data_IF_440307655303
#
_entry.id   IF_440307655303
#
_cell.length_a   1.000
_cell.length_b   1.000
_cell.length_c   1.000
_cell.angle_alpha   90.00
_cell.angle_beta   90.00
_cell.angle_gamma   90.00
#
_symmetry.space_group_name_H-M   'P 1'
#
loop_
_entity.id
_entity.type
_entity.pdbx_description
1 polymer ?
#
# COMPACT_ATOMS: atom_id res chain seq x y z
N UNK A 1 -5.87 9.41 13.08
CA UNK A 1 -5.35 8.43 13.17
C UNK A 1 -4.90 7.81 12.02
N UNK A 2 -3.79 7.65 11.06
CA UNK A 2 -3.62 7.40 10.15
C UNK A 2 -3.40 5.49 10.00
N UNK A 3 -4.42 5.04 8.85
CA UNK A 3 -4.36 3.66 8.61
C UNK A 3 -4.11 3.31 7.55
N UNK A 4 -2.97 2.57 7.18
CA UNK A 4 -2.17 1.74 5.78
C UNK A 4 -3.46 1.08 5.03
N UNK A 5 -4.26 0.63 5.71
CA UNK A 5 -5.62 -0.27 4.53
C UNK A 5 -6.17 0.64 4.30
N UNK A 6 -6.78 1.45 5.21
CA UNK A 6 -8.03 2.16 4.22
C UNK A 6 -7.15 3.06 3.22
N UNK A 7 -6.37 3.74 3.40
CA UNK A 7 -5.20 4.64 2.74
C UNK A 7 -5.14 4.15 1.28
N UNK A 8 -4.43 2.42 1.52
CA UNK A 8 -4.67 1.49 0.47
C UNK A 8 -5.70 1.69 -0.46
N UNK A 9 -6.91 1.56 0.17
CA UNK A 9 -8.22 1.34 -0.53
C UNK A 9 -8.31 2.32 -1.12
N UNK A 10 -8.21 3.76 -0.34
CA UNK A 10 -8.27 4.59 -1.39
C UNK A 10 -7.70 4.83 -2.65
N UNK A 11 -6.45 4.70 -2.52
CA UNK A 11 -5.25 4.57 -3.72
C UNK A 11 -5.98 3.75 -4.58
N UNK A 12 -5.88 2.53 -4.61
CA UNK A 12 -6.07 1.77 -5.01
C UNK A 12 -7.24 1.54 -5.98
N UNK A 13 -8.59 2.23 -5.15
CA UNK A 13 -9.74 2.34 -5.98
C UNK A 13 -9.74 4.04 -6.62
N UNK A 14 -8.34 4.55 -6.93
CA UNK A 14 -8.33 6.01 -7.74
C UNK A 14 -8.91 7.35 -6.90
N UNK A 15 -9.54 6.75 -5.97
CA UNK A 15 -9.53 8.50 -4.61
C UNK A 15 -8.37 9.22 -4.50
N UNK A 16 -8.73 10.59 -4.33
CA UNK A 16 -8.37 11.60 -4.06
C UNK A 16 -7.89 11.16 -2.61
N UNK A 17 -6.59 11.65 -2.57
CA UNK A 17 -5.89 11.68 -1.22
C UNK A 17 -4.85 12.44 -1.04
N UNK A 18 -5.04 13.19 -0.12
CA UNK A 18 -3.93 14.37 0.27
C UNK A 18 -2.68 14.05 0.45
N UNK A 19 -1.54 14.74 0.28
CA UNK A 19 -0.20 15.26 -0.07
C UNK A 19 0.19 14.31 1.36
N UNK A 20 -0.59 14.73 2.36
CA UNK A 20 -0.06 14.31 4.01
C UNK A 20 -0.19 12.81 4.09
N UNK A 21 -1.49 12.71 3.39
CA UNK A 21 -1.89 11.19 3.76
C UNK A 21 -0.74 10.09 2.96
N UNK A 22 -0.73 10.63 1.76
CA UNK A 22 0.52 10.15 0.71
C UNK A 22 1.97 10.14 1.23
N UNK A 23 2.37 11.03 1.52
CA UNK A 23 3.82 10.87 2.39
C UNK A 23 3.74 9.93 4.01
N UNK A 24 2.53 10.15 4.63
CA UNK A 24 2.44 8.94 5.69
C UNK A 24 2.26 7.75 4.52
N UNK A 25 1.50 6.94 3.77
CA UNK A 25 1.69 5.96 3.23
C UNK A 25 2.85 5.41 2.65
N UNK A 26 3.52 6.79 1.70
CA UNK A 26 4.73 5.82 1.44
C UNK A 26 5.98 5.61 3.01
N UNK A 27 5.59 6.46 3.80
CA UNK A 27 6.65 5.91 4.71
C UNK A 27 6.25 4.91 5.81
N UNK A 28 5.04 4.66 6.31
CA UNK A 28 4.57 3.64 6.88
C UNK A 28 5.08 2.11 6.18
N UNK A 29 4.63 2.15 5.08
CA UNK A 29 4.77 1.12 4.15
C UNK A 29 6.24 0.62 4.00
N UNK A 30 6.79 1.62 3.50
CA UNK A 30 8.57 1.32 3.31
C UNK A 30 8.87 0.56 5.00
N UNK A 31 8.64 1.07 5.92
CA UNK A 31 8.98 0.79 7.05
C UNK A 31 8.83 -0.76 7.45
N UNK A 32 7.53 -1.02 7.15
CA UNK A 32 6.97 -2.03 7.04
C UNK A 32 7.35 -3.23 7.04
N UNK A 33 7.62 -2.82 5.69
CA UNK A 33 8.11 -4.02 4.15
C UNK A 33 9.46 -4.51 4.22
N UNK A 34 10.15 -3.33 4.66
CA UNK A 34 11.86 -2.76 4.37
C UNK A 34 12.39 -2.14 6.19
N UNK A 35 12.32 -2.81 7.05
CA UNK A 35 12.71 -1.96 8.01
C UNK A 35 13.84 -1.64 8.36
N UNK A 36 14.84 -2.45 7.75
CA UNK A 36 16.30 -1.59 7.84
C UNK A 36 16.77 -0.47 6.74
N UNK A 37 15.66 -0.03 5.59
CA UNK A 37 16.02 0.61 5.04
C UNK A 37 15.55 2.04 6.13
N UNK A 38 16.28 3.21 6.04
CA UNK A 38 16.12 4.19 6.47
C UNK A 38 15.26 5.03 5.66
N UNK A 39 14.09 5.44 5.72
CA UNK A 39 13.04 6.30 5.06
C UNK A 39 13.76 7.87 5.14
N UNK A 40 13.54 8.23 4.03
CA UNK A 40 14.42 9.50 3.79
C UNK A 40 12.73 10.57 3.36
N UNK A 41 12.35 11.72 4.11
CA UNK A 41 11.43 12.18 3.60
C UNK A 41 11.70 13.10 3.11
N UNK A 42 12.54 13.94 2.55
CA UNK A 42 13.50 15.08 1.83
C UNK A 42 13.29 14.51 0.45
N UNK A 43 14.35 12.99 0.38
CA UNK A 43 13.89 12.67 -1.19
C UNK A 43 12.52 11.96 -1.53
N UNK A 44 11.99 11.83 -0.64
CA UNK A 44 10.05 11.67 -1.66
C UNK A 44 9.63 13.17 -1.84
N UNK A 45 9.65 13.85 -0.54
CA UNK A 45 9.52 15.46 -1.26
C UNK A 45 9.90 15.92 -2.53
N UNK A 46 11.24 15.67 -2.50
CA UNK A 46 11.65 16.38 -3.81
C UNK A 46 11.79 15.13 -5.17
N UNK A 47 11.15 14.09 -4.85
CA UNK A 47 10.46 13.10 -5.90
C UNK A 47 9.01 13.57 -6.72
N UNK A 48 8.26 13.68 -5.43
CA UNK A 48 6.99 14.61 -5.70
C UNK A 48 7.22 15.88 -6.37
N UNK A 49 8.32 16.61 -6.14
CA UNK A 49 8.29 18.15 -7.30
C UNK A 49 9.04 17.67 -8.19
N UNK A 50 9.27 16.66 -8.43
CA UNK A 50 9.90 16.41 -9.94
C UNK A 50 8.65 15.20 -10.81
N UNK A 51 7.73 15.11 -10.15
CA UNK A 51 6.55 14.43 -10.86
C UNK A 51 6.57 13.27 -11.21
N UNK A 52 7.16 12.96 -10.36
CA UNK A 52 8.04 11.28 -9.74
C UNK A 52 6.72 10.39 -8.82
N UNK A 53 6.10 11.29 -8.26
CA UNK A 53 4.81 10.27 -7.36
C UNK A 53 4.22 9.53 -7.57
N UNK A 54 3.58 9.46 -8.99
CA UNK A 54 3.13 8.16 -9.26
C UNK A 54 3.57 7.08 -9.42
N UNK A 55 4.75 6.94 -10.18
CA UNK A 55 5.44 5.66 -10.32
C UNK A 55 6.11 5.54 -8.45
N UNK A 56 6.18 6.03 -7.25
CA UNK A 56 6.41 5.41 -6.16
C UNK A 56 5.20 5.30 -5.69
N UNK A 57 4.07 5.70 -5.82
CA UNK A 57 2.83 5.11 -5.11
C UNK A 57 2.42 3.98 -5.68
N UNK A 58 2.80 3.64 -7.35
CA UNK A 58 2.48 2.35 -7.73
C UNK A 58 3.38 1.45 -7.19
N UNK A 59 4.62 1.98 -6.74
CA UNK A 59 5.77 0.86 -6.18
C UNK A 59 5.23 0.78 -5.02
N UNK A 60 5.26 1.01 -4.35
CA UNK A 60 4.61 1.41 -3.02
C UNK A 60 3.60 0.23 -2.70
N UNK A 61 2.51 0.45 -3.84
CA UNK A 61 0.99 -0.10 -3.78
C UNK A 61 1.50 -2.13 -3.97
N UNK A 62 2.41 -1.79 -5.24
CA UNK A 62 2.52 -2.91 -5.87
C UNK A 62 3.09 -3.87 -4.60
N UNK A 63 4.40 -3.84 -3.71
CA UNK A 63 5.24 -3.86 -2.52
C UNK A 63 3.83 -4.57 -1.90
N UNK A 64 3.04 -3.85 -1.15
CA UNK A 64 1.93 -4.05 -0.44
C UNK A 64 1.57 -4.96 -0.57
N UNK A 65 1.03 -5.13 -1.68
CA UNK A 65 0.13 -6.20 -2.60
C UNK A 65 1.03 -8.02 -2.51
N UNK A 66 1.87 -7.27 -2.49
CA UNK A 66 3.07 -8.85 -2.53
C UNK A 66 3.48 -9.07 -0.95
N UNK A 67 3.30 -7.80 -0.34
CA UNK A 67 3.85 -8.60 1.42
C UNK A 67 2.89 -8.40 2.20
N UNK A 68 1.74 -9.20 2.11
CA UNK A 68 0.66 -9.16 3.51
C UNK A 68 0.63 -9.89 4.33
N UNK A 69 1.83 -10.58 5.08
CA UNK A 69 2.47 -11.12 6.27
C UNK A 69 3.28 -9.72 6.73
N UNK A 70 3.34 -8.71 5.74
CA UNK A 70 4.46 -7.96 6.75
C UNK A 70 3.58 -6.27 7.15
N UNK A 71 2.81 -6.12 6.04
CA UNK A 71 1.48 -5.17 6.26
C UNK A 71 0.58 -5.75 7.05
N UNK A 72 0.19 -6.79 6.83
CA UNK A 72 -0.53 -7.09 8.15
C UNK A 72 -2.42 -7.32 7.67
N UNK A 73 -2.39 -7.17 6.25
CA UNK A 73 -3.70 -7.42 5.66
C UNK A 73 -3.44 -8.23 3.90
N UNK A 74 -4.37 -8.48 3.63
CA UNK A 74 -4.32 -8.77 2.50
C UNK A 74 -4.94 -8.41 1.17
N UNK A 75 -4.71 -8.50 0.37
CA UNK A 75 -5.74 -8.18 -1.27
C UNK A 75 -6.02 -9.02 -2.03
N UNK A 76 -7.35 -8.92 -2.55
CA UNK A 76 -8.24 -9.44 -3.62
C UNK A 76 -8.55 -8.85 -4.38
N UNK A 77 -8.51 -8.57 -5.60
CA UNK A 77 -9.05 -7.61 -6.65
C UNK A 77 -9.84 -8.26 -7.55
N UNK A 78 -11.16 -8.13 -7.40
CA UNK A 78 -11.91 -8.40 -8.33
C UNK A 78 -12.62 -7.57 -9.69
N UNK A 79 -12.23 -8.82 -10.80
CA UNK A 79 -12.66 -7.68 -12.34
C UNK A 79 -13.71 -8.48 -13.06
N UNK A 80 -14.19 -7.68 -13.50
CA UNK A 80 -15.15 -7.65 -14.60
C UNK A 80 -14.52 -8.76 -15.38
N UNK A 81 -15.64 -9.42 -16.38
CA UNK A 81 -15.47 -10.08 -17.49
C UNK A 81 -14.88 -8.88 -18.53
N UNK A 82 -14.80 -7.96 -18.72
CA UNK A 82 -14.06 -7.07 -19.81
C UNK A 82 -12.64 -6.64 -18.88
N UNK A 83 -12.30 -7.07 -17.82
CA UNK A 83 -10.87 -6.54 -17.22
C UNK A 83 -11.42 -5.62 -16.25
N UNK A 84 -12.09 -4.74 -15.88
CA UNK A 84 -12.23 -3.77 -15.29
C UNK A 84 -12.60 -4.21 -13.68
N UNK A 85 -11.66 -3.54 -13.25
CA UNK A 85 -11.62 -3.49 -11.79
C UNK A 85 -12.84 -3.27 -10.92
N UNK A 86 -13.44 -3.88 -10.61
CA UNK A 86 -14.74 -3.42 -9.65
C UNK A 86 -15.09 -3.70 -7.99
N UNK A 87 -13.90 -4.51 -7.52
CA UNK A 87 -14.47 -4.74 -6.14
C UNK A 87 -12.76 -4.51 -5.40
N UNK A 88 -12.24 -3.96 -4.84
CA UNK A 88 -11.03 -4.29 -3.92
C UNK A 88 -11.43 -4.90 -2.39
N UNK A 89 -10.70 -6.04 -2.14
CA UNK A 89 -11.27 -6.57 -0.78
C UNK A 89 -9.77 -6.57 0.01
N UNK A 90 -10.04 -6.23 1.02
CA UNK A 90 -8.72 -6.24 2.08
C UNK A 90 -9.31 -7.39 3.15
N UNK A 91 -8.17 -7.65 3.73
CA UNK A 91 -8.71 -9.10 4.58
C UNK A 91 -7.20 -8.98 5.74
N UNK A 92 -7.85 -8.97 6.88
CA UNK A 92 -6.57 -9.37 7.86
C UNK A 92 -5.82 -10.41 8.17
N UNK A 93 -4.32 -9.85 7.50
CA UNK A 93 -3.69 -11.15 7.59
C UNK A 93 -3.04 -11.81 8.89
N UNK A 94 -3.02 -13.90 9.14
CA UNK A 94 -3.07 -13.47 10.66
C UNK A 94 -1.95 -14.62 10.12
N UNK A 95 -0.84 -14.41 10.45
CA UNK A 95 0.37 -15.41 10.54
C UNK A 95 0.04 -16.32 11.16
N UNK A 96 -0.66 -16.42 12.68
CA UNK A 96 -0.90 -17.88 13.61
C UNK A 96 -1.52 -18.52 12.82
N UNK A 97 -2.82 -17.96 12.39
CA UNK A 97 -3.80 -18.69 12.06
C UNK A 97 -3.39 -19.59 10.59
N UNK A 98 -2.47 -19.08 9.77
CA UNK A 98 -1.59 -19.36 8.51
C UNK A 98 -0.79 -20.38 8.94
N UNK A 99 -0.16 -20.58 9.82
CA UNK A 99 0.79 -21.47 10.71
C UNK A 99 0.07 -22.84 11.11
N UNK A 100 -1.32 -22.34 11.67
CA UNK A 100 -1.94 -23.21 12.59
C UNK A 100 -2.92 -24.26 11.45
N UNK A 101 -3.13 -23.57 10.54
CA UNK A 101 -3.63 -24.25 9.35
C UNK A 101 -2.44 -25.31 8.64
N UNK A 102 -1.54 -25.09 8.74
CA UNK A 102 -0.23 -26.33 8.19
C UNK A 102 0.07 -27.27 8.69
#
# INVERSE_FOLDING_TARGET
>A
MFDLETTYKKIARGNQVDMTEILEYIEEASKLINPNIKYNSETTVLALQMGLIQPIIGMVTESIEKNPHKVGFQVTKVYDKNRCLIKIITKKYDNDKEVSAS
#
